data_IF_722128548255
#
_entry.id   IF_722128548255
#
_cell.length_a   1.000
_cell.length_b   1.000
_cell.length_c   1.000
_cell.angle_alpha   90.00
_cell.angle_beta   90.00
_cell.angle_gamma   90.00
#
_symmetry.space_group_name_H-M   'P 1'
#
loop_
_entity.id
_entity.type
_entity.pdbx_description
1 polymer ?
#
# COMPACT_ATOMS: atom_id res chain seq x y z
N UNK A 1 -32.46 -15.92 -9.15
CA UNK A 1 -32.42 -14.63 -9.28
C UNK A 1 -30.66 -13.91 -9.18
N UNK A 2 -30.01 -14.82 -9.33
CA UNK A 2 -28.32 -15.18 -8.52
C UNK A 2 -27.30 -14.77 -10.12
N UNK A 3 -27.98 -14.80 -11.16
CA UNK A 3 -26.90 -14.79 -12.41
C UNK A 3 -26.27 -13.83 -12.55
N UNK A 4 -26.55 -12.41 -12.10
CA UNK A 4 -25.68 -11.80 -12.70
C UNK A 4 -24.20 -11.55 -11.12
N UNK A 5 -24.79 -12.06 -10.09
CA UNK A 5 -23.57 -11.86 -8.50
C UNK A 5 -23.08 -13.14 -8.60
N UNK A 6 -22.85 -14.20 -9.61
CA UNK A 6 -21.98 -15.05 -9.89
C UNK A 6 -20.98 -14.52 -10.93
N UNK A 7 -21.80 -13.79 -11.93
CA UNK A 7 -20.65 -13.38 -13.14
C UNK A 7 -19.70 -12.20 -12.57
N UNK A 8 -20.78 -11.75 -11.84
CA UNK A 8 -19.79 -10.48 -11.07
C UNK A 8 -18.67 -10.96 -10.27
N UNK A 9 -18.63 -12.17 -9.36
CA UNK A 9 -18.19 -12.35 -8.74
C UNK A 9 -16.71 -13.80 -9.47
N UNK A 10 -17.17 -13.81 -10.46
CA UNK A 10 -16.02 -14.99 -11.43
C UNK A 10 -15.12 -13.83 -12.04
N UNK A 11 -15.91 -12.61 -12.34
CA UNK A 11 -15.04 -11.52 -13.06
C UNK A 11 -14.33 -10.97 -11.97
N UNK A 12 -14.50 -10.69 -10.60
CA UNK A 12 -13.62 -10.38 -9.61
C UNK A 12 -12.26 -10.99 -9.16
N UNK A 13 -12.89 -12.06 -9.35
CA UNK A 13 -11.69 -13.38 -9.25
C UNK A 13 -11.03 -13.95 -10.34
N UNK A 14 -11.09 -13.25 -11.50
CA UNK A 14 -10.28 -13.19 -12.81
C UNK A 14 -8.88 -12.84 -12.27
N UNK A 15 -8.16 -14.02 -12.91
CA UNK A 15 -6.58 -13.50 -12.27
C UNK A 15 -6.06 -12.47 -12.97
N UNK A 16 -6.26 -11.89 -14.00
CA UNK A 16 -6.09 -10.76 -14.59
C UNK A 16 -6.28 -9.37 -14.17
N UNK A 17 -8.11 -9.08 -12.84
CA UNK A 17 -8.24 -8.13 -12.11
C UNK A 17 -7.45 -8.16 -11.13
N UNK A 18 -7.25 -9.37 -10.54
CA UNK A 18 -6.32 -9.76 -9.39
C UNK A 18 -5.16 -8.90 -9.41
N UNK A 19 -4.37 -9.24 -10.38
CA UNK A 19 -2.73 -8.68 -11.17
C UNK A 19 -2.92 -7.57 -10.94
N UNK A 20 -4.42 -6.72 -11.78
CA UNK A 20 -4.00 -5.58 -12.17
C UNK A 20 -3.85 -4.82 -10.63
N UNK A 21 -5.08 -5.11 -9.98
CA UNK A 21 -5.50 -4.43 -8.72
C UNK A 21 -4.37 -4.43 -7.96
N UNK A 22 -3.27 -5.82 -7.61
CA UNK A 22 -1.95 -6.02 -6.93
C UNK A 22 -0.93 -4.95 -7.82
N UNK A 23 -1.48 -4.96 -9.21
CA UNK A 23 -0.61 -3.67 -9.84
C UNK A 23 -0.55 -2.35 -9.43
N UNK A 24 -1.51 -2.24 -9.01
CA UNK A 24 -2.25 -0.61 -8.71
C UNK A 24 -1.95 -0.45 -7.30
N UNK A 25 -1.80 -1.68 -6.80
CA UNK A 25 -1.30 -1.46 -4.85
C UNK A 25 -0.23 -1.07 -5.07
N UNK A 26 1.12 -1.90 -5.79
CA UNK A 26 1.73 -1.87 -5.92
C UNK A 26 2.46 -0.14 -6.25
N UNK A 27 1.93 0.13 -6.87
CA UNK A 27 2.10 1.70 -8.02
C UNK A 27 1.71 2.84 -6.49
N UNK A 28 0.61 2.25 -6.10
CA UNK A 28 0.18 3.35 -4.72
C UNK A 28 1.39 3.54 -3.50
N UNK A 29 1.90 2.74 -3.41
CA UNK A 29 3.19 2.10 -2.22
C UNK A 29 4.08 3.24 -3.17
N UNK A 30 4.65 3.36 -4.17
CA UNK A 30 6.18 3.59 -5.18
C UNK A 30 5.26 5.26 -5.03
N UNK A 31 4.29 5.77 -5.48
CA UNK A 31 3.44 7.17 -5.24
C UNK A 31 3.67 7.54 -4.12
N UNK A 32 3.13 6.58 -3.10
CA UNK A 32 3.88 7.57 -1.71
C UNK A 32 5.02 7.27 -0.96
N UNK A 33 5.98 6.69 -1.39
CA UNK A 33 7.32 7.10 -1.33
C UNK A 33 7.92 8.17 -1.48
N UNK A 34 7.08 8.49 -3.05
CA UNK A 34 7.64 9.63 -4.31
C UNK A 34 7.12 10.94 -3.49
N UNK A 35 5.97 11.04 -3.09
CA UNK A 35 5.65 11.75 -2.37
C UNK A 35 6.07 12.39 -1.04
N UNK A 36 6.30 11.19 -0.22
CA UNK A 36 6.95 11.35 1.28
C UNK A 36 8.46 11.80 1.01
N UNK A 37 8.98 11.38 -0.30
CA UNK A 37 10.62 12.34 -0.66
C UNK A 37 10.42 13.52 -1.04
N UNK A 38 9.54 13.78 -1.77
CA UNK A 38 9.39 15.13 -2.64
C UNK A 38 8.82 16.10 -1.12
N UNK A 39 8.13 16.09 -0.25
CA UNK A 39 7.91 16.81 0.88
C UNK A 39 8.98 16.63 1.65
N UNK A 40 10.07 15.71 1.81
CA UNK A 40 11.12 15.94 2.82
C UNK A 40 12.09 17.06 1.55
N UNK A 41 11.99 16.31 0.71
CA UNK A 41 13.27 17.22 -0.31
C UNK A 41 12.98 18.87 -0.35
N UNK A 42 11.89 18.99 -0.68
CA UNK A 42 10.74 20.56 -0.89
C UNK A 42 10.43 20.64 -0.24
N UNK A 43 10.10 20.87 1.32
CA UNK A 43 9.19 21.24 1.98
C UNK A 43 8.57 22.54 2.27
N UNK A 44 7.59 22.81 2.07
CA UNK A 44 6.77 23.54 2.33
C UNK A 44 7.37 24.70 2.95
N UNK A 45 7.58 26.39 2.18
CA UNK A 45 8.23 26.76 3.14
C UNK A 45 8.06 27.74 4.16
N UNK A 46 6.87 27.50 4.81
CA UNK A 46 5.74 27.54 6.24
C UNK A 46 6.44 26.80 7.41
N UNK A 47 7.95 26.22 7.21
CA UNK A 47 7.88 24.72 7.63
C UNK A 47 9.33 25.47 8.23
N UNK A 48 10.56 25.70 7.53
CA UNK A 48 12.04 25.84 7.82
C UNK A 48 11.47 27.68 7.35
N UNK A 49 12.22 28.15 8.65
CA UNK A 49 12.79 30.05 8.92
C UNK A 49 14.04 30.13 7.96
N UNK A 50 14.80 29.26 7.82
CA UNK A 50 16.41 28.98 7.35
C UNK A 50 16.75 29.33 5.63
N UNK A 51 15.70 29.18 5.19
CA UNK A 51 15.53 29.69 3.49
C UNK A 51 14.68 31.13 3.08
N UNK A 52 14.62 31.87 4.33
CA UNK A 52 13.63 33.34 4.44
C UNK A 52 14.98 34.08 3.64
N UNK A 53 14.62 34.61 2.71
CA UNK A 53 14.86 35.55 1.47
C UNK A 53 14.54 36.83 2.82
N UNK A 54 15.71 37.67 3.35
CA UNK A 54 15.12 38.74 4.14
C UNK A 54 14.79 40.27 3.27
N UNK A 55 13.29 40.05 3.06
CA UNK A 55 12.47 41.22 2.29
C UNK A 55 12.96 42.85 3.11
N UNK A 56 14.09 43.20 2.93
CA UNK A 56 14.53 44.76 2.85
C UNK A 56 12.72 45.56 2.97
N UNK A 57 12.22 45.89 3.90
CA UNK A 57 11.35 46.63 4.22
C UNK A 57 11.55 48.05 3.26
N UNK A 58 10.45 48.05 2.18
CA UNK A 58 10.69 49.52 1.60
C UNK A 58 10.25 50.65 2.03
N UNK A 59 10.31 50.87 3.48
CA UNK A 59 9.31 51.73 4.63
C UNK A 59 10.39 52.35 5.23
N UNK A 60 11.26 53.16 4.30
CA UNK A 60 11.52 54.33 5.20
C UNK A 60 11.13 55.55 3.87
N UNK A 61 9.97 56.13 3.86
CA UNK A 61 10.15 56.97 3.33
C UNK A 61 11.15 57.98 4.04
N UNK A 62 12.37 58.11 3.33
CA UNK A 62 13.41 59.96 3.53
C UNK A 62 13.19 60.77 2.24
N UNK A 63 12.53 61.34 2.40
CA UNK A 63 11.84 62.57 1.69
C UNK A 63 13.30 62.91 1.61
N UNK A 64 13.78 62.87 0.23
CA UNK A 64 15.14 63.59 -0.25
C UNK A 64 14.61 63.21 -2.18
N UNK A 65 13.93 64.40 -2.38
CA UNK A 65 14.24 65.20 -3.70
C UNK A 65 15.67 65.59 -4.21
N UNK A 66 16.01 64.93 -5.24
CA UNK A 66 17.42 64.95 -6.00
C UNK A 66 18.04 63.99 -5.35
N UNK A 67 17.76 62.69 -6.27
CA UNK A 67 19.06 61.65 -6.75
C UNK A 67 18.11 61.64 -8.36
N UNK A 68 18.70 62.54 -8.70
CA UNK A 68 18.92 62.87 -10.61
C UNK A 68 20.59 61.84 -10.15
N UNK A 69 20.75 61.19 -11.52
CA UNK A 69 21.62 60.23 -12.21
C UNK A 69 21.50 58.58 -11.45
N UNK A 70 20.88 57.48 -12.09
CA UNK A 70 21.37 56.97 -13.22
C UNK A 70 19.88 56.57 -13.87
N UNK A 71 18.94 57.06 -14.68
CA UNK A 71 18.92 56.96 -16.00
C UNK A 71 19.28 57.02 -17.02
N UNK A 72 19.56 55.79 -17.76
CA UNK A 72 20.79 55.75 -19.00
C UNK A 72 20.15 53.93 -19.00
N UNK A 73 19.15 53.57 -19.13
CA UNK A 73 19.04 53.53 -21.00
C UNK A 73 20.07 52.09 -21.60
N UNK A 74 19.70 51.04 -21.82
CA UNK A 74 19.57 49.70 -22.77
C UNK A 74 19.70 48.71 -21.74
N UNK A 75 17.95 48.15 -21.90
CA UNK A 75 18.20 46.41 -22.53
C UNK A 75 18.41 45.32 -21.14
N UNK A 76 17.58 44.63 -21.23
CA UNK A 76 17.02 43.28 -20.87
C UNK A 76 17.80 42.84 -18.67
N UNK A 77 16.33 42.13 -17.97
CA UNK A 77 16.90 41.57 -17.04
C UNK A 77 17.48 42.38 -15.91
N UNK A 78 17.14 42.47 -14.31
CA UNK A 78 17.00 41.18 -13.27
C UNK A 78 16.20 42.72 -12.43
N UNK A 79 15.97 41.00 -12.00
CA UNK A 79 14.68 41.87 -10.87
C UNK A 79 15.11 41.89 -9.06
N UNK A 80 16.49 40.96 -9.24
CA UNK A 80 16.79 40.35 -7.46
C UNK A 80 18.34 41.94 -7.31
N UNK A 81 17.58 42.72 -6.51
CA UNK A 81 18.44 44.06 -5.88
C UNK A 81 18.55 43.22 -4.85
N UNK A 82 20.15 42.76 -4.66
CA UNK A 82 20.48 41.94 -3.62
C UNK A 82 20.86 42.77 -2.66
N UNK A 83 20.84 43.40 -1.22
CA UNK A 83 20.77 44.13 -0.23
C UNK A 83 22.36 43.86 0.27
N UNK A 84 23.28 45.35 -0.35
CA UNK A 84 24.74 44.79 0.01
C UNK A 84 25.15 45.64 0.80
N UNK A 85 24.59 45.78 2.23
CA UNK A 85 25.35 46.61 3.45
C UNK A 85 24.45 45.66 4.82
N UNK A 86 24.98 45.02 5.49
CA UNK A 86 24.82 44.56 6.68
C UNK A 86 24.82 45.40 7.74
N UNK A 87 23.56 46.15 7.95
CA UNK A 87 23.33 47.77 9.07
C UNK A 87 23.10 46.83 10.42
N UNK A 88 24.28 46.67 11.10
CA UNK A 88 24.27 46.27 12.74
C UNK A 88 23.31 47.11 13.23
N UNK A 89 21.96 47.70 12.74
CA UNK A 89 21.28 48.47 14.09
C UNK A 89 20.31 47.77 14.30
N UNK A 90 19.80 47.00 15.41
CA UNK A 90 18.91 46.83 15.86
C UNK A 90 17.84 45.69 14.86
N UNK A 91 17.90 44.34 15.27
CA UNK A 91 17.37 42.81 15.10
C UNK A 91 15.20 43.85 15.47
N UNK A 92 14.93 44.10 14.41
CA UNK A 92 12.95 44.30 13.74
C UNK A 92 13.29 42.53 13.00
N UNK A 93 12.20 41.90 13.37
CA UNK A 93 11.87 40.48 13.37
C UNK A 93 11.43 41.14 11.58
N UNK A 94 12.70 40.45 10.89
CA UNK A 94 12.27 40.34 9.38
C UNK A 94 11.34 38.61 8.88
N UNK A 95 10.22 39.26 8.66
CA UNK A 95 9.01 38.25 8.11
C UNK A 95 9.71 37.85 6.86
N UNK A 96 10.30 36.49 6.95
CA UNK A 96 11.04 35.47 5.87
C UNK A 96 9.81 35.69 4.68
N UNK A 97 10.52 35.96 3.65
CA UNK A 97 9.57 36.12 2.23
C UNK A 97 9.63 34.63 1.43
N UNK A 98 8.54 33.97 1.32
CA UNK A 98 8.91 32.71 0.69
C UNK A 98 8.40 33.00 -0.88
N UNK A 99 9.12 32.91 -1.09
CA UNK A 99 9.33 32.64 -2.98
C UNK A 99 8.46 31.15 -3.63
N UNK A 100 7.25 31.68 -3.37
CA UNK A 100 6.42 30.85 -4.03
C UNK A 100 6.91 29.71 -5.27
N UNK A 101 7.51 30.58 -6.45
CA UNK A 101 7.89 30.65 -8.16
C UNK A 101 8.95 29.59 -8.08
N UNK A 102 9.73 29.38 -6.77
CA UNK A 102 10.98 29.13 -7.06
C UNK A 102 11.00 27.35 -7.56
N UNK A 103 9.79 26.58 -7.30
CA UNK A 103 9.84 25.07 -7.59
C UNK A 103 8.58 25.47 -8.38
N UNK A 104 8.02 26.05 -9.28
CA UNK A 104 7.01 25.56 -10.02
C UNK A 104 6.80 24.27 -10.84
N UNK A 105 7.13 23.33 -11.03
CA UNK A 105 7.25 22.34 -11.69
C UNK A 105 7.33 21.01 -10.25
N UNK A 106 7.68 21.29 -9.25
CA UNK A 106 7.86 20.68 -8.30
C UNK A 106 6.40 20.31 -7.60
N UNK A 107 5.41 21.92 -7.30
CA UNK A 107 4.14 21.56 -7.22
C UNK A 107 3.17 21.11 -8.05
N UNK A 108 3.48 21.33 -9.57
CA UNK A 108 2.56 20.50 -10.15
C UNK A 108 3.07 19.01 -10.46
N UNK A 109 3.72 18.36 -10.29
CA UNK A 109 4.22 16.98 -9.82
C UNK A 109 3.54 16.62 -8.69
N UNK A 110 3.70 17.23 -7.83
CA UNK A 110 2.93 16.97 -6.22
C UNK A 110 1.53 16.59 -6.48
N UNK A 111 0.49 17.93 -7.47
CA UNK A 111 -0.93 17.98 -7.48
C UNK A 111 -0.92 17.19 -8.00
N UNK A 112 -0.29 16.09 -9.04
CA UNK A 112 -0.78 15.03 -9.90
C UNK A 112 -0.62 13.59 -9.49
N UNK A 113 0.37 13.71 -8.54
CA UNK A 113 0.71 12.59 -7.59
C UNK A 113 -0.28 12.87 -6.44
N UNK A 114 -0.78 13.27 -6.29
CA UNK A 114 -1.83 13.62 -5.18
C UNK A 114 -3.59 13.17 -6.15
N UNK A 115 -3.64 13.85 -7.14
CA UNK A 115 -4.49 13.68 -7.79
C UNK A 115 -4.47 11.95 -7.98
N UNK A 116 -3.25 11.27 -8.41
CA UNK A 116 -3.41 10.26 -8.56
C UNK A 116 -3.75 8.77 -7.59
N UNK A 117 -3.11 9.18 -6.32
CA UNK A 117 -3.98 8.83 -5.06
C UNK A 117 -5.06 8.95 -5.00
N UNK A 118 -5.71 9.42 -4.82
CA UNK A 118 -6.56 9.74 -4.70
C UNK A 118 -7.94 8.98 -6.11
N UNK A 119 -7.44 8.93 -7.25
CA UNK A 119 -7.55 8.46 -8.08
C UNK A 119 -7.69 6.30 -8.28
N UNK A 120 -6.84 6.05 -7.28
CA UNK A 120 -6.42 5.05 -7.10
C UNK A 120 -6.88 4.70 -6.01
N UNK A 121 -7.78 5.63 -4.82
CA UNK A 121 -8.36 4.89 -3.44
C UNK A 121 -9.12 4.47 -3.99
N UNK A 122 -10.23 5.66 -4.76
CA UNK A 122 -11.70 5.65 -5.55
C UNK A 122 -12.20 4.28 -6.30
N UNK A 123 -10.81 3.52 -7.21
CA UNK A 123 -10.91 2.53 -7.57
C UNK A 123 -10.75 1.26 -6.45
N UNK A 124 -10.12 1.48 -5.63
CA UNK A 124 -10.28 0.39 -4.22
C UNK A 124 -11.24 0.41 -3.72
N UNK A 125 -12.00 1.80 -3.51
CA UNK A 125 -13.27 1.94 -2.89
C UNK A 125 -14.26 1.33 -3.60
N UNK A 126 -14.52 1.42 -5.19
CA UNK A 126 -15.65 0.92 -5.43
C UNK A 126 -15.45 -0.83 -5.58
N UNK A 127 -14.02 -1.46 -6.11
CA UNK A 127 -13.66 -2.85 -5.35
C UNK A 127 -14.36 -2.95 -4.59
N UNK A 128 -13.95 -2.56 -3.49
CA UNK A 128 -14.47 -2.90 -2.18
C UNK A 128 -15.99 -3.04 -2.05
N UNK A 129 -16.87 -2.02 -2.53
CA UNK A 129 -18.25 -1.87 -2.68
C UNK A 129 -18.61 -3.35 -3.63
N UNK A 130 -18.15 -2.96 -4.62
CA UNK A 130 -18.83 -4.28 -5.43
C UNK A 130 -19.11 -5.63 -4.76
N UNK A 131 -17.43 -5.87 -4.11
CA UNK A 131 -17.25 -6.96 -3.30
C UNK A 131 -18.24 -6.77 -2.03
N UNK A 132 -18.43 -6.43 -1.40
CA UNK A 132 -20.03 -6.23 -0.94
C UNK A 132 -21.08 -6.62 -1.33
N UNK A 133 -21.23 -6.11 -2.16
CA UNK A 133 -22.69 -6.53 -3.02
C UNK A 133 -22.57 -7.60 -3.52
N UNK A 134 -21.84 -8.47 -4.27
CA UNK A 134 -22.08 -9.93 -4.42
C UNK A 134 -21.52 -10.50 -3.66
N UNK A 135 -20.83 -10.55 -2.36
CA UNK A 135 -20.76 -11.62 -0.74
C UNK A 135 -22.10 -11.63 -0.44
N UNK A 136 -23.37 -10.68 -0.52
CA UNK A 136 -24.07 -10.33 0.18
C UNK A 136 -23.83 -9.64 1.59
N UNK A 137 -24.61 -8.31 2.32
CA UNK A 137 -24.24 -7.74 3.08
C UNK A 137 -24.20 -8.22 4.08
N UNK A 138 -25.26 -9.54 4.58
CA UNK A 138 -25.30 -10.17 6.15
C UNK A 138 -24.31 -11.21 6.11
N UNK A 139 -23.43 -11.90 4.93
CA UNK A 139 -22.32 -12.22 5.39
C UNK A 139 -21.05 -11.73 5.63
N UNK A 140 -21.35 -11.01 4.46
CA UNK A 140 -19.79 -9.79 5.01
C UNK A 140 -19.83 -9.04 6.24
N UNK A 141 -20.85 -8.62 6.93
CA UNK A 141 -20.75 -8.04 8.38
C UNK A 141 -20.35 -9.13 9.58
N UNK A 142 -20.51 -10.46 9.27
CA UNK A 142 -19.91 -11.56 10.05
C UNK A 142 -18.66 -11.68 10.10
N UNK A 143 -17.53 -11.37 9.20
CA UNK A 143 -16.53 -11.57 9.18
C UNK A 143 -15.96 -10.06 9.25
N UNK A 144 -15.73 -10.09 10.83
CA UNK A 144 -14.70 -9.19 11.48
C UNK A 144 -13.85 -8.03 10.42
N UNK A 145 -12.88 -8.68 9.97
CA UNK A 145 -12.18 -8.14 9.46
C UNK A 145 -12.58 -7.38 7.79
N UNK A 146 -13.40 -8.01 7.04
CA UNK A 146 -14.31 -7.13 6.02
C UNK A 146 -14.77 -6.37 6.46
N UNK A 147 -15.25 -6.07 7.19
CA UNK A 147 -16.13 -4.95 7.99
C UNK A 147 -15.13 -3.54 8.78
N UNK A 148 -14.25 -3.95 9.45
CA UNK A 148 -12.89 -3.20 9.86
C UNK A 148 -12.37 -2.41 8.51
N UNK A 149 -12.07 -3.22 7.34
CA UNK A 149 -11.26 -3.03 6.50
C UNK A 149 -12.19 -1.55 5.72
N UNK A 150 -13.50 -2.05 5.39
CA UNK A 150 -14.59 -1.14 4.73
C UNK A 150 -14.58 0.16 5.03
N UNK A 151 -14.49 0.34 7.30
CA UNK A 151 -15.04 1.11 8.24
C UNK A 151 -13.21 2.28 7.47
N UNK A 152 -12.38 1.53 7.20
CA UNK A 152 -11.05 1.96 7.16
C UNK A 152 -10.63 2.70 6.42
N UNK A 153 -11.01 2.22 5.27
CA UNK A 153 -10.88 2.38 3.46
C UNK A 153 -12.11 3.58 3.67
N UNK A 154 -13.17 3.47 3.92
CA UNK A 154 -14.39 4.47 3.65
C UNK A 154 -13.63 6.26 4.43
N UNK A 155 -13.23 5.67 5.96
CA UNK A 155 -12.83 6.80 6.85
C UNK A 155 -11.28 7.82 5.94
N UNK A 156 -10.73 6.74 5.58
CA UNK A 156 -9.40 6.88 4.87
C UNK A 156 -9.72 7.86 3.39
N UNK A 157 -11.10 7.77 2.75
CA UNK A 157 -11.46 8.00 1.85
C UNK A 157 -12.06 9.74 1.95
N UNK A 158 -13.05 9.89 2.72
CA UNK A 158 -13.56 10.21 3.50
C UNK A 158 -13.04 11.67 3.94
N UNK A 159 -11.69 11.36 4.56
CA UNK A 159 -10.29 12.42 5.30
C UNK A 159 -10.02 13.10 4.34
N UNK A 160 -9.50 12.26 3.29
CA UNK A 160 -8.48 12.58 1.90
C UNK A 160 -9.53 13.82 1.06
N UNK A 161 -10.70 13.44 0.63
CA UNK A 161 -11.65 14.35 -0.20
C UNK A 161 -11.89 15.66 0.95
N UNK A 162 -11.42 15.39 1.94
CA UNK A 162 -11.86 16.37 3.54
C UNK A 162 -10.86 17.55 3.20
N UNK A 163 -9.53 16.86 2.99
CA UNK A 163 -8.64 17.59 3.05
C UNK A 163 -8.71 18.53 1.80
N UNK A 164 -8.58 18.18 0.69
CA UNK A 164 -8.47 18.66 -0.70
C UNK A 164 -9.65 19.76 -0.72
N UNK A 165 -10.40 19.87 0.19
CA UNK A 165 -11.89 20.57 -0.41
C UNK A 165 -11.69 21.79 1.31
N UNK A 166 -11.06 21.64 2.63
CA UNK A 166 -11.28 21.93 4.00
C UNK A 166 -10.06 22.69 4.53
N UNK A 167 -9.23 23.13 4.16
CA UNK A 167 -8.20 23.77 4.78
C UNK A 167 -6.97 23.40 5.43
N UNK A 168 -5.69 23.65 5.58
CA UNK A 168 -4.34 23.64 5.77
C UNK A 168 -4.14 23.06 6.93
N UNK A 169 -4.80 23.46 8.24
CA UNK A 169 -4.60 23.65 9.50
C UNK A 169 -4.66 22.15 10.42
N UNK A 170 -5.35 21.04 9.74
CA UNK A 170 -5.28 19.85 10.41
C UNK A 170 -4.66 19.12 9.84
N UNK A 171 -3.64 19.40 9.05
CA UNK A 171 -2.61 18.39 7.89
C UNK A 171 -2.04 17.77 8.63
N UNK A 172 -0.81 18.32 9.81
CA UNK A 172 0.17 17.67 10.58
C UNK A 172 -0.34 16.30 11.59
N UNK A 173 -1.38 16.50 12.39
CA UNK A 173 -2.11 15.35 13.00
C UNK A 173 -2.64 14.11 12.21
N UNK A 174 -3.26 14.10 11.03
CA UNK A 174 -3.60 13.02 10.35
C UNK A 174 -2.95 12.58 9.28
N UNK A 175 -1.81 13.67 8.80
CA UNK A 175 -0.91 13.18 7.51
C UNK A 175 -0.56 11.17 8.63
N UNK A 176 -0.21 10.84 9.70
CA UNK A 176 -0.13 9.57 9.94
C UNK A 176 -1.00 8.55 9.70
N UNK A 177 -2.78 9.09 9.91
CA UNK A 177 -3.56 8.46 9.61
C UNK A 177 -3.66 8.17 8.44
N UNK A 178 -3.05 9.14 7.71
CA UNK A 178 -3.97 8.58 5.44
C UNK A 178 -2.07 7.38 5.56
N UNK A 179 -0.98 7.88 6.27
CA UNK A 179 0.10 6.71 6.10
C UNK A 179 -0.76 5.45 6.54
N UNK A 180 -1.30 5.34 7.56
CA UNK A 180 -1.53 3.88 7.98
C UNK A 180 -3.02 3.51 7.40
N UNK A 181 -3.76 4.40 6.79
CA UNK A 181 -4.83 3.61 6.37
C UNK A 181 -4.63 3.04 4.64
N UNK A 182 -3.32 3.61 4.11
CA UNK A 182 -2.70 2.77 2.78
C UNK A 182 -1.58 1.48 3.36
N UNK A 183 -1.01 1.92 4.26
CA UNK A 183 -0.43 0.96 5.08
C UNK A 183 -1.49 -0.28 5.84
N UNK A 184 -2.36 -0.22 5.69
CA UNK A 184 -3.85 -1.40 6.21
C UNK A 184 -4.21 -1.72 4.82
N UNK A 185 -3.96 -1.69 3.55
CA UNK A 185 -4.86 -2.18 2.47
C UNK A 185 -3.50 -3.62 2.32
N UNK A 186 -2.06 -3.70 3.07
CA UNK A 186 -1.11 -5.08 3.26
C UNK A 186 -2.03 -5.96 3.49
N UNK A 187 -2.74 -5.83 4.87
CA UNK A 187 -3.65 -6.40 5.97
C UNK A 187 -4.18 -6.89 4.94
N UNK A 188 -5.54 -6.63 4.15
CA UNK A 188 -6.12 -7.07 3.45
C UNK A 188 -5.80 -7.74 2.38
N UNK A 189 -4.80 -7.04 1.73
CA UNK A 189 -4.25 -8.38 0.55
C UNK A 189 -4.28 -9.90 0.93
N UNK A 190 -3.37 -9.74 2.44
CA UNK A 190 -2.75 -10.27 3.32
C UNK A 190 -4.11 -11.60 3.41
N UNK A 191 -4.81 -10.87 3.93
CA UNK A 191 -6.30 -11.83 4.27
C UNK A 191 -7.23 -12.52 3.33
N UNK A 192 -7.35 -11.76 1.69
CA UNK A 192 -7.96 -12.02 0.50
C UNK A 192 -6.71 -13.66 0.12
N UNK A 193 -5.21 -13.24 0.31
CA UNK A 193 -4.41 -14.13 -0.34
C UNK A 193 -4.79 -15.24 0.53
N UNK A 194 -4.66 -14.88 1.63
CA UNK A 194 -4.85 -16.49 2.81
C UNK A 194 -6.39 -17.59 2.54
N UNK A 195 -7.37 -16.03 1.88
CA UNK A 195 -8.29 -16.87 1.84
C UNK A 195 -8.66 -17.88 0.42
N UNK A 196 -7.95 -16.92 -0.59
CA UNK A 196 -7.74 -17.76 -1.69
C UNK A 196 -6.62 -18.81 -1.67
N UNK A 197 -5.97 -18.96 -1.04
CA UNK A 197 -5.32 -20.21 -0.65
C UNK A 197 -5.40 -21.12 -0.09
N UNK A 198 -6.77 -20.69 0.77
CA UNK A 198 -7.56 -21.73 1.70
C UNK A 198 -8.51 -22.36 0.58
N UNK A 199 -8.96 -21.54 -0.46
CA UNK A 199 -9.80 -22.51 -1.13
C UNK A 199 -8.67 -23.11 -2.16
N UNK A 200 -7.73 -23.04 -2.87
CA UNK A 200 -7.08 -23.77 -3.39
C UNK A 200 -6.31 -24.75 -3.30
N UNK A 201 -6.03 -25.10 -1.75
CA UNK A 201 -5.30 -26.10 -0.78
C UNK A 201 -6.38 -26.77 -0.78
N UNK A 202 -7.79 -26.45 -1.09
CA UNK A 202 -9.04 -27.23 -0.49
C UNK A 202 -9.51 -28.06 -2.22
N UNK A 203 -9.19 -27.65 -3.12
CA UNK A 203 -9.35 -27.91 -4.24
C UNK A 203 -7.84 -29.25 -5.01
N UNK A 204 -6.79 -28.82 -4.58
CA UNK A 204 -5.71 -29.70 -5.14
C UNK A 204 -5.35 -30.90 -3.94
N UNK A 205 -5.97 -31.00 -2.72
CA UNK A 205 -6.23 -31.83 -2.28
C UNK A 205 -7.46 -32.78 -1.99
N UNK A 206 -8.80 -32.41 -2.68
CA UNK A 206 -9.53 -33.08 -3.08
C UNK A 206 -9.27 -33.57 -4.25
N UNK A 207 -8.03 -33.03 -5.40
CA UNK A 207 -8.06 -34.45 -6.29
C UNK A 207 -6.87 -34.94 -6.10
N UNK A 208 -5.89 -34.81 -5.05
CA UNK A 208 -5.10 -35.76 -4.69
C UNK A 208 -6.19 -36.97 -4.02
N UNK A 209 -7.06 -36.82 -3.18
CA UNK A 209 -8.48 -37.75 -2.64
C UNK A 209 -8.20 -38.58 -3.67
N UNK A 210 -8.89 -37.69 -4.60
CA UNK A 210 -9.86 -38.40 -5.35
C UNK A 210 -8.86 -39.72 -6.55
N UNK A 211 -7.47 -38.72 -6.38
CA UNK A 211 -6.65 -39.82 -7.21
C UNK A 211 -6.19 -40.99 -6.36
N UNK A 212 -6.24 -40.72 -4.76
CA UNK A 212 -5.78 -41.72 -3.99
C UNK A 212 -6.73 -43.15 -4.04
N UNK A 213 -8.15 -42.29 -4.13
CA UNK A 213 -9.11 -43.52 -4.23
C UNK A 213 -9.33 -44.71 -5.16
N UNK A 214 -8.91 -43.40 -6.41
CA UNK A 214 -8.78 -44.30 -7.69
C UNK A 214 -7.32 -45.88 -7.74
N UNK A 215 -6.63 -45.58 -7.19
CA UNK A 215 -5.50 -46.11 -6.83
C UNK A 215 -5.62 -46.74 -6.10
N UNK A 216 -6.16 -46.87 -4.83
CA UNK A 216 -7.02 -48.01 -3.72
C UNK A 216 -7.92 -49.25 -4.48
N UNK A 217 -8.56 -48.55 -5.49
CA UNK A 217 -9.27 -49.70 -6.61
C UNK A 217 -8.35 -50.15 -7.33
N UNK A 218 -7.40 -49.50 -8.02
CA UNK A 218 -6.90 -50.62 -8.63
C UNK A 218 -5.92 -51.72 -8.24
N UNK A 219 -5.05 -51.28 -6.87
CA UNK A 219 -4.43 -52.23 -6.22
C UNK A 219 -5.51 -53.45 -5.29
N UNK A 220 -6.75 -52.98 -5.21
CA UNK A 220 -7.56 -53.77 -4.87
C UNK A 220 -7.91 -54.97 -5.84
N UNK A 221 -7.73 -54.54 -7.48
CA UNK A 221 -8.70 -55.28 -8.42
C UNK A 221 -7.83 -56.19 -9.01
N UNK A 222 -6.16 -56.15 -8.46
CA UNK A 222 -4.68 -56.55 -8.45
C UNK A 222 -4.76 -57.36 -7.35
N UNK A 223 -5.47 -57.71 -6.48
CA UNK A 223 -4.82 -58.62 -5.25
C UNK A 223 -4.20 -58.03 -4.33
N UNK A 224 -3.95 -57.17 -4.14
CA UNK A 224 -2.65 -56.57 -3.57
C UNK A 224 -3.38 -55.93 -2.15
N UNK A 225 -2.87 -56.74 -1.03
CA UNK A 225 -3.66 -56.58 0.21
C UNK A 225 -3.10 -55.04 0.48
N UNK A 226 -4.16 -53.83 1.06
CA UNK A 226 -3.56 -53.03 1.75
C UNK A 226 -3.33 -52.84 3.12
N UNK A 227 -2.57 -52.21 3.67
CA UNK A 227 -2.60 -52.17 5.37
C UNK A 227 -3.60 -51.37 5.58
N UNK A 228 -4.09 -51.88 6.80
CA UNK A 228 -5.94 -52.01 7.64
C UNK A 228 -5.16 -50.66 8.08
N UNK A 229 -4.54 -49.71 8.40
CA UNK A 229 -4.17 -48.27 8.91
C UNK A 229 -4.48 -46.89 7.94
N UNK A 230 -5.72 -46.86 7.84
CA UNK A 230 -6.26 -45.38 7.76
C UNK A 230 -6.44 -44.64 8.98
N UNK A 231 -5.19 -43.77 8.81
CA UNK A 231 -5.42 -43.13 9.82
C UNK A 231 -6.39 -41.81 9.95
N UNK A 232 -7.04 -41.77 10.98
CA UNK A 232 -8.38 -41.24 10.77
C UNK A 232 -7.88 -39.61 10.59
N UNK A 233 -7.85 -39.02 9.72
CA UNK A 233 -7.16 -37.39 9.60
C UNK A 233 -8.66 -36.56 10.36
N UNK A 234 -8.18 -36.79 11.43
CA UNK A 234 -8.98 -35.16 12.81
C UNK A 234 -8.67 -33.78 11.67
N UNK A 235 -9.60 -33.33 11.41
CA UNK A 235 -9.56 -31.86 10.73
C UNK A 235 -9.15 -30.91 11.68
N UNK A 236 -8.17 -31.11 12.54
CA UNK A 236 -7.53 -30.24 14.00
C UNK A 236 -6.57 -29.82 13.30
N UNK A 237 -5.91 -28.56 12.92
CA UNK A 237 -5.18 -27.82 13.14
C UNK A 237 -3.72 -28.21 13.07
N UNK A 238 -3.73 -28.40 11.12
CA UNK A 238 -2.70 -28.56 10.87
C UNK A 238 -1.50 -27.68 10.12
N UNK A 239 -0.60 -26.94 10.84
CA UNK A 239 0.31 -26.22 10.48
C UNK A 239 1.56 -26.83 11.38
N UNK A 240 1.82 -27.37 12.26
CA UNK A 240 2.78 -27.34 13.01
C UNK A 240 3.33 -28.81 13.22
N UNK A 241 2.12 -29.72 13.20
CA UNK A 241 2.80 -30.93 13.22
C UNK A 241 3.21 -32.04 12.32
N UNK A 242 2.88 -31.47 11.29
CA UNK A 242 2.78 -32.07 9.89
C UNK A 242 4.70 -32.10 9.59
N UNK A 243 4.99 -30.93 9.80
CA UNK A 243 6.67 -31.30 9.54
C UNK A 243 6.98 -32.48 10.65
N UNK A 244 7.56 -32.01 11.62
CA UNK A 244 8.00 -33.17 12.52
C UNK A 244 7.58 -34.30 12.58
N UNK A 245 6.64 -35.24 11.56
CA UNK A 245 5.68 -36.00 11.18
C UNK A 245 6.37 -36.22 9.91
N UNK A 246 6.50 -35.77 9.01
CA UNK A 246 7.31 -36.03 8.05
C UNK A 246 9.12 -36.20 8.34
N UNK A 247 9.46 -35.36 8.70
CA UNK A 247 11.40 -35.64 9.49
C UNK A 247 11.31 -37.00 10.18
N UNK A 248 10.28 -37.54 10.75
CA UNK A 248 9.91 -38.71 11.70
C UNK A 248 10.06 -39.74 10.96
N UNK A 249 9.33 -39.83 9.91
CA UNK A 249 8.86 -40.98 8.84
C UNK A 249 10.01 -40.91 7.80
N UNK A 250 11.00 -39.40 7.30
CA UNK A 250 12.60 -40.05 7.12
C UNK A 250 13.27 -40.34 7.27
N UNK A 251 13.73 -40.20 8.76
CA UNK A 251 14.37 -40.94 9.76
C UNK A 251 13.84 -42.70 9.77
N UNK A 252 12.64 -42.79 9.31
CA UNK A 252 12.24 -44.34 9.74
C UNK A 252 12.82 -44.96 7.95
N UNK A 253 12.49 -44.02 7.01
CA UNK A 253 12.98 -44.66 5.67
C UNK A 253 14.65 -45.01 6.02
N UNK A 254 15.28 -43.97 6.29
CA UNK A 254 17.05 -43.91 6.12
C UNK A 254 17.33 -45.12 7.12
N UNK A 255 16.66 -45.41 9.05
CA UNK A 255 16.97 -46.40 9.00
C UNK A 255 16.48 -47.85 8.30
N UNK A 256 15.52 -48.03 8.11
CA UNK A 256 15.50 -49.37 6.70
C UNK A 256 16.47 -49.33 5.88
N UNK A 257 16.88 -48.16 4.80
CA UNK A 257 17.76 -48.10 3.86
C UNK A 257 19.05 -48.91 4.52
N UNK A 258 19.59 -48.30 5.44
CA UNK A 258 20.80 -48.58 5.99
C UNK A 258 20.78 -50.10 7.19
N UNK A 259 19.63 -50.50 7.38
CA UNK A 259 19.40 -52.00 7.50
C UNK A 259 19.16 -53.24 6.31
N UNK A 260 18.28 -52.34 5.15
CA UNK A 260 19.00 -53.68 4.30
C UNK A 260 20.26 -53.59 3.43
N UNK A 261 20.75 -52.26 3.41
CA UNK A 261 22.69 -52.38 2.86
C UNK A 261 23.21 -52.96 3.60
N UNK A 262 22.78 -52.96 5.08
CA UNK A 262 24.17 -54.08 5.95
C UNK A 262 23.61 -55.42 6.15
N UNK A 263 22.78 -55.93 4.90
CA UNK A 263 22.35 -57.70 4.95
C UNK A 263 22.57 -58.04 3.50
N UNK A 264 23.70 -56.97 2.33
CA UNK A 264 23.70 -57.70 1.21
C UNK A 264 25.20 -58.00 1.31
N UNK A 265 26.10 -57.04 2.63
CA UNK A 265 27.14 -56.91 2.59
C UNK A 265 27.98 -57.99 3.69
N UNK A 266 27.13 -58.70 4.30
CA UNK A 266 27.44 -60.32 5.05
C UNK A 266 26.84 -61.33 4.59
#
# INVERSE_FOLDING_TARGET
EDSWRSKTLKFLHSSKLQFLLMGLLLADIIILFTELFLLAQYPHCHIIERDAISCCSSSDKQDDAHRWLTGGDDGDHDHHDYCSTPDTAAAKDYNAGCDEHKWSKVHHAEEVLFAMTIAILVVFFVELNVEMVALKPQIFWRQFFFGMDYIIVTVSLVLELTFHFLDEATIQSLFGLLILARVWRFIRIGHGIVELTHEWAHHDYSHLLAYTEELEEMLMTRGVALPDHRPTLHHEEASDSDHDLLEAIERKRRLKYRASSSMQHA
#
